data_IF_424495090413
#
_entry.id   IF_424495090413
#
_cell.length_a   1.000
_cell.length_b   1.000
_cell.length_c   1.000
_cell.angle_alpha   90.00
_cell.angle_beta   90.00
_cell.angle_gamma   90.00
#
_symmetry.space_group_name_H-M   'P 1'
#
loop_
_entity.id
_entity.type
_entity.pdbx_description
1 polymer ?
#
# COMPACT_ATOMS: atom_id res chain seq x y z
N UNK A 1 -27.01 -13.35 -13.84
CA UNK A 1 -27.01 -14.37 -13.59
C UNK A 1 -25.65 -14.72 -12.34
N UNK A 2 -25.88 -15.70 -11.72
CA UNK A 2 -25.33 -16.56 -10.63
C UNK A 2 -24.19 -16.54 -11.40
N UNK A 3 -22.76 -16.66 -10.51
CA UNK A 3 -21.69 -16.66 -10.86
C UNK A 3 -21.30 -18.02 -11.44
N UNK A 4 -20.59 -18.87 -11.92
CA UNK A 4 -20.06 -20.24 -11.66
C UNK A 4 -18.87 -20.46 -12.00
N UNK A 5 -18.52 -21.59 -11.44
CA UNK A 5 -17.01 -22.75 -11.38
C UNK A 5 -16.80 -23.02 -12.31
N UNK A 6 -15.69 -23.09 -12.63
CA UNK A 6 -14.91 -23.81 -13.29
C UNK A 6 -15.23 -24.88 -13.73
N UNK A 7 -15.14 -25.78 -12.89
CA UNK A 7 -15.88 -27.31 -12.94
C UNK A 7 -17.54 -27.31 -13.79
N UNK A 8 -18.52 -26.30 -13.15
CA UNK A 8 -19.43 -26.42 -13.48
C UNK A 8 -19.78 -25.56 -15.21
N UNK A 9 -18.77 -24.78 -15.26
CA UNK A 9 -18.50 -24.57 -17.30
C UNK A 9 -17.98 -26.05 -17.61
N UNK A 10 -17.13 -26.54 -17.30
CA UNK A 10 -16.69 -27.78 -17.89
C UNK A 10 -17.47 -28.69 -18.52
N UNK A 11 -18.86 -28.89 -17.25
CA UNK A 11 -19.76 -29.55 -17.15
C UNK A 11 -20.99 -29.35 -18.36
N UNK A 12 -20.94 -27.98 -18.17
CA UNK A 12 -22.27 -27.44 -18.87
C UNK A 12 -21.40 -27.66 -20.83
N UNK A 13 -19.89 -27.06 -20.64
CA UNK A 13 -19.54 -27.59 -22.26
C UNK A 13 -19.30 -29.35 -22.71
N UNK A 14 -19.31 -30.01 -21.67
CA UNK A 14 -19.17 -31.51 -22.43
C UNK A 14 -20.31 -31.72 -22.08
N UNK A 15 -21.37 -31.43 -21.52
CA UNK A 15 -22.81 -31.83 -21.47
C UNK A 15 -23.59 -31.38 -22.93
N UNK A 16 -22.92 -30.17 -23.38
CA UNK A 16 -23.35 -29.68 -25.16
C UNK A 16 -22.80 -30.17 -26.06
N UNK A 17 -21.41 -30.60 -25.29
CA UNK A 17 -20.50 -31.02 -27.12
C UNK A 17 -21.23 -32.77 -26.88
N UNK A 18 -22.22 -32.88 -27.76
CA UNK A 18 -22.09 -34.25 -28.31
C UNK A 18 -21.07 -34.66 -29.14
N UNK A 19 -20.44 -36.13 -29.03
CA UNK A 19 -19.54 -35.90 -29.90
C UNK A 19 -19.67 -36.03 -31.21
N UNK A 20 -18.95 -34.85 -31.82
CA UNK A 20 -19.15 -34.18 -33.23
C UNK A 20 -20.53 -33.71 -33.56
N UNK A 21 -21.13 -32.97 -32.57
CA UNK A 21 -22.05 -31.72 -32.23
C UNK A 21 -21.50 -30.53 -33.04
N UNK A 22 -22.16 -29.87 -33.59
CA UNK A 22 -22.11 -28.33 -33.97
C UNK A 22 -22.67 -27.56 -32.81
N UNK A 23 -21.64 -26.51 -31.36
CA UNK A 23 -21.99 -25.92 -30.76
C UNK A 23 -23.12 -24.82 -31.36
N UNK A 24 -23.99 -24.56 -31.22
CA UNK A 24 -24.97 -23.01 -31.76
C UNK A 24 -24.41 -21.64 -31.19
N UNK A 25 -24.18 -20.79 -31.76
CA UNK A 25 -23.41 -19.80 -31.29
C UNK A 25 -24.40 -19.00 -30.41
N UNK A 26 -25.71 -19.59 -29.46
CA UNK A 26 -26.06 -18.97 -28.62
C UNK A 26 -25.60 -19.82 -27.25
N UNK A 27 -25.13 -20.55 -27.59
CA UNK A 27 -24.21 -21.45 -26.63
C UNK A 27 -23.03 -21.31 -26.72
N UNK A 28 -22.22 -20.69 -27.71
CA UNK A 28 -20.71 -20.31 -27.36
C UNK A 28 -20.98 -18.78 -26.47
N UNK A 29 -21.83 -17.93 -26.92
CA UNK A 29 -21.59 -16.81 -26.18
C UNK A 29 -22.31 -16.79 -24.75
N UNK A 30 -22.70 -18.25 -24.37
CA UNK A 30 -23.18 -18.19 -22.66
C UNK A 30 -22.06 -18.82 -22.31
N UNK A 31 -21.40 -19.68 -22.79
CA UNK A 31 -20.22 -20.23 -22.32
C UNK A 31 -19.19 -18.91 -22.00
N UNK A 32 -19.15 -18.57 -23.26
CA UNK A 32 -17.78 -17.39 -22.84
C UNK A 32 -18.36 -16.36 -21.83
N UNK A 33 -19.38 -16.14 -21.78
CA UNK A 33 -19.87 -15.14 -20.60
C UNK A 33 -19.67 -16.18 -19.29
N UNK A 34 -19.89 -17.47 -19.34
CA UNK A 34 -19.29 -18.32 -18.48
C UNK A 34 -18.39 -17.72 -17.87
N UNK A 35 -17.26 -18.04 -18.90
CA UNK A 35 -15.88 -18.27 -18.76
C UNK A 35 -15.34 -16.90 -17.96
N UNK A 36 -15.74 -15.83 -18.83
CA UNK A 36 -15.51 -14.22 -18.64
C UNK A 36 -15.89 -14.19 -16.80
N UNK A 37 -16.79 -14.57 -16.22
CA UNK A 37 -17.78 -14.51 -15.34
C UNK A 37 -17.16 -15.44 -14.04
N UNK A 38 -16.30 -16.26 -14.70
CA UNK A 38 -15.89 -17.48 -14.10
C UNK A 38 -15.67 -17.03 -12.35
N UNK A 39 -16.14 -17.78 -11.33
CA UNK A 39 -15.82 -17.70 -10.27
C UNK A 39 -14.13 -17.42 -9.72
N UNK A 40 -13.27 -18.63 -10.09
CA UNK A 40 -12.03 -18.69 -9.88
C UNK A 40 -11.41 -17.81 -11.10
N UNK A 41 -11.54 -17.29 -11.83
CA UNK A 41 -10.80 -16.04 -12.63
C UNK A 41 -11.67 -14.54 -11.96
N UNK A 42 -12.44 -14.47 -11.28
CA UNK A 42 -13.09 -13.18 -11.14
C UNK A 42 -12.91 -13.09 -9.51
N UNK A 43 -13.66 -14.17 -8.24
CA UNK A 43 -13.40 -14.19 -7.29
C UNK A 43 -12.31 -14.58 -6.79
N UNK A 44 -11.38 -13.25 -6.16
CA UNK A 44 -10.06 -14.06 -5.45
C UNK A 44 -10.57 -14.71 -4.00
N UNK A 45 -11.01 -15.85 -4.26
CA UNK A 45 -11.65 -16.65 -2.78
C UNK A 45 -10.72 -16.99 -2.16
N UNK A 46 -11.01 -17.63 -1.06
CA UNK A 46 -9.66 -17.64 0.12
C UNK A 46 -8.96 -19.06 -0.27
N UNK A 47 -9.52 -20.17 -0.90
CA UNK A 47 -8.67 -21.14 -1.29
C UNK A 47 -8.05 -21.24 -2.70
N UNK A 48 -7.80 -20.49 -4.09
CA UNK A 48 -7.13 -20.65 -4.96
C UNK A 48 -6.46 -19.32 -5.07
N UNK A 49 -5.25 -19.02 -4.81
CA UNK A 49 -4.31 -18.52 -5.18
C UNK A 49 -4.09 -16.92 -5.28
N UNK A 50 -5.43 -16.72 -4.90
CA UNK A 50 -5.80 -15.16 -4.96
C UNK A 50 -4.54 -14.11 -4.23
N UNK A 51 -3.86 -13.04 -5.02
CA UNK A 51 -3.43 -12.15 -3.83
C UNK A 51 -3.95 -11.54 -3.05
N UNK A 52 -4.04 -11.34 -1.93
CA UNK A 52 -5.36 -11.12 -0.97
C UNK A 52 -4.89 -9.70 -0.82
N UNK A 53 -5.49 -8.60 -1.03
CA UNK A 53 -5.31 -7.34 -1.03
C UNK A 53 -5.26 -6.83 -0.03
N UNK A 54 -4.74 -5.64 0.83
CA UNK A 54 -5.30 -4.77 1.95
C UNK A 54 -5.53 -3.33 1.25
N UNK A 55 -5.66 -2.80 2.68
CA UNK A 55 -5.94 -1.18 2.47
C UNK A 55 -6.53 -1.05 3.65
N UNK A 56 -5.37 -0.01 3.96
CA UNK A 56 -5.73 0.44 5.67
C UNK A 56 -5.21 2.31 5.17
N UNK A 57 -6.18 2.90 5.98
CA UNK A 57 -6.08 4.57 5.61
C UNK A 57 -6.62 4.58 7.33
N UNK A 58 -5.74 5.71 7.73
CA UNK A 58 -6.26 6.98 8.65
C UNK A 58 -7.49 7.73 8.30
N UNK A 59 -8.40 7.62 9.36
CA UNK A 59 -9.91 8.08 9.08
C UNK A 59 -9.35 9.16 9.67
N UNK A 60 -8.87 9.84 11.08
CA UNK A 60 -8.20 10.97 11.80
C UNK A 60 -6.35 10.96 12.00
N UNK A 61 -6.06 12.15 12.04
CA UNK A 61 -4.62 12.44 11.89
C UNK A 61 -4.21 11.27 12.99
N UNK A 62 -2.86 10.60 12.84
CA UNK A 62 -2.08 9.94 13.86
C UNK A 62 -1.96 11.81 14.57
N UNK A 63 -1.71 11.93 16.02
CA UNK A 63 -0.97 12.89 16.71
C UNK A 63 0.04 12.68 17.44
N UNK A 64 1.33 12.56 17.37
CA UNK A 64 2.30 12.65 17.94
C UNK A 64 2.01 13.64 19.39
N UNK A 65 3.17 12.76 20.86
CA UNK A 65 3.14 13.72 21.71
C UNK A 65 3.63 15.52 21.66
N UNK A 66 4.12 15.78 20.89
CA UNK A 66 4.48 17.47 20.23
C UNK A 66 3.75 17.69 19.37
N UNK A 67 2.77 17.04 18.87
CA UNK A 67 1.35 17.95 18.07
C UNK A 67 1.56 17.67 16.48
N UNK A 68 2.28 17.02 16.49
CA UNK A 68 2.51 17.07 14.66
C UNK A 68 1.45 15.72 14.28
N UNK A 69 1.01 15.74 12.92
CA UNK A 69 -0.17 15.32 12.49
C UNK A 69 0.36 14.28 11.39
N UNK A 70 0.37 13.25 11.18
CA UNK A 70 0.27 12.03 10.42
C UNK A 70 -1.09 11.55 9.83
N UNK A 71 -1.40 11.97 8.71
CA UNK A 71 -2.16 10.91 7.92
C UNK A 71 -1.53 9.95 6.63
N UNK A 72 -2.06 9.01 7.10
CA UNK A 72 -1.25 7.66 5.91
C UNK A 72 -2.56 6.85 5.17
N UNK A 73 -1.92 6.01 4.53
CA UNK A 73 -2.88 5.16 3.64
C UNK A 73 -2.38 4.36 3.34
N UNK A 74 -2.09 3.01 3.14
CA UNK A 74 -1.08 1.65 3.06
C UNK A 74 -1.94 0.75 2.01
N UNK A 75 -1.47 0.48 1.15
CA UNK A 75 -2.80 -0.04 -0.19
C UNK A 75 -1.67 -1.14 -0.48
N UNK A 76 -2.21 -2.31 -0.95
CA UNK A 76 -1.31 -3.34 -1.54
C UNK A 76 -1.82 -4.69 -1.48
N UNK A 77 -0.89 -5.63 -2.36
CA UNK A 77 -1.42 -7.01 -2.43
C UNK A 77 0.08 -7.94 -1.87
N UNK A 78 -0.57 -8.86 -1.26
CA UNK A 78 0.17 -9.53 -0.30
C UNK A 78 0.85 -9.92 -0.60
N UNK A 79 2.10 -10.37 -0.29
CA UNK A 79 4.04 -10.98 -0.69
C UNK A 79 4.14 -10.35 -1.86
N UNK A 80 3.57 -9.46 -2.33
CA UNK A 80 3.87 -8.72 -4.05
C UNK A 80 3.98 -7.04 -3.80
N UNK A 81 3.17 -6.53 -3.47
CA UNK A 81 3.11 -4.48 -3.81
C UNK A 81 2.88 -4.26 -2.46
N UNK A 82 3.40 -3.16 -1.93
CA UNK A 82 2.58 -2.18 -1.08
C UNK A 82 2.94 -0.87 -1.69
N UNK A 83 1.97 0.11 -1.23
CA UNK A 83 2.28 1.68 -1.47
C UNK A 83 1.74 2.47 -0.71
N UNK A 84 3.18 2.96 0.00
CA UNK A 84 2.49 3.77 1.67
C UNK A 84 2.77 5.33 1.14
N UNK A 85 1.50 5.55 1.75
CA UNK A 85 1.48 7.41 1.59
C UNK A 85 1.45 7.82 2.58
N UNK A 86 2.23 9.19 3.18
CA UNK A 86 2.35 9.89 3.78
C UNK A 86 1.60 11.30 3.67
N UNK A 87 1.36 12.06 4.77
CA UNK A 87 1.03 12.98 4.82
C UNK A 87 0.86 13.77 6.20
N UNK A 88 2.50 14.47 6.35
CA UNK A 88 2.80 14.82 7.84
C UNK A 88 3.19 16.44 7.88
N UNK A 89 2.16 16.97 9.40
CA UNK A 89 2.42 17.89 9.52
C UNK A 89 3.14 18.17 10.91
N UNK A 90 4.16 19.40 10.69
CA UNK A 90 4.59 19.18 11.62
C UNK A 90 3.93 20.91 12.22
N UNK A 91 3.84 20.59 13.90
CA UNK A 91 3.58 21.60 14.86
C UNK A 91 4.93 22.31 15.41
N UNK A 92 5.61 21.54 16.21
CA UNK A 92 6.89 21.90 17.04
C UNK A 92 8.41 21.77 15.72
N UNK A 93 8.87 23.32 16.48
CA UNK A 93 10.20 23.44 15.57
C UNK A 93 11.44 22.47 16.12
N UNK A 94 12.48 22.61 15.55
CA UNK A 94 13.32 21.37 15.98
C UNK A 94 13.34 19.93 16.49
N UNK A 95 12.54 19.40 15.71
CA UNK A 95 12.04 18.05 15.60
C UNK A 95 12.74 17.09 14.30
N UNK A 96 13.27 15.74 14.68
CA UNK A 96 13.45 14.63 13.41
C UNK A 96 12.94 13.75 13.85
N UNK A 97 12.53 13.27 15.33
CA UNK A 97 11.76 11.68 15.67
C UNK A 97 10.92 11.79 15.80
N UNK A 98 9.96 11.82 15.19
CA UNK A 98 8.25 11.60 15.37
C UNK A 98 7.42 10.08 15.65
N UNK A 99 6.96 9.88 16.52
CA UNK A 99 6.56 8.68 16.65
C UNK A 99 4.47 8.94 17.06
N UNK A 100 4.26 8.01 16.44
CA UNK A 100 2.66 8.09 16.45
C UNK A 100 2.30 6.95 16.56
N UNK A 101 1.15 7.09 17.53
CA UNK A 101 0.42 5.51 18.21
C UNK A 101 -0.60 4.72 16.76
N UNK A 102 -0.10 3.72 16.79
CA UNK A 102 -0.89 3.11 15.68
C UNK A 102 -1.15 1.39 16.13
N UNK A 103 -2.22 1.15 16.72
CA UNK A 103 -2.60 -0.30 17.41
C UNK A 103 -3.31 -0.94 16.28
N UNK A 104 -3.04 -1.20 15.07
CA UNK A 104 -3.56 -1.67 14.49
C UNK A 104 -2.42 -3.05 13.85
N UNK A 105 -2.44 -4.00 14.15
CA UNK A 105 -1.58 -5.27 14.43
C UNK A 105 -1.33 -5.60 12.78
N UNK A 106 -2.72 -5.20 11.81
CA UNK A 106 -2.69 -5.93 10.50
C UNK A 106 -1.91 -5.08 9.71
N UNK A 107 -1.62 -4.39 10.19
CA UNK A 107 -0.45 -3.35 9.25
C UNK A 107 0.82 -3.61 9.00
N UNK A 108 1.29 -4.34 10.28
CA UNK A 108 3.08 -4.96 10.92
C UNK A 108 2.64 -5.77 9.28
N UNK A 109 1.74 -7.30 9.54
CA UNK A 109 1.39 -8.38 9.51
C UNK A 109 1.77 -8.12 7.75
N UNK A 110 0.69 -7.76 7.49
CA UNK A 110 0.74 -6.76 5.79
C UNK A 110 2.35 -6.75 4.91
N UNK A 111 2.87 -5.95 5.81
CA UNK A 111 4.16 -5.18 5.67
C UNK A 111 5.08 -6.35 5.64
N UNK A 112 5.56 -6.92 7.03
CA UNK A 112 5.89 -8.16 6.88
C UNK A 112 5.88 -9.45 5.79
N UNK A 113 4.86 -9.16 5.08
CA UNK A 113 4.74 -10.49 3.93
C UNK A 113 5.51 -9.97 2.85
N UNK A 114 5.63 -7.91 2.40
CA UNK A 114 6.30 -7.73 0.99
C UNK A 114 7.42 -7.63 1.61
N UNK A 115 8.21 -6.86 2.73
CA UNK A 115 9.34 -6.76 3.22
C UNK A 115 10.16 -7.28 4.40
N UNK A 116 11.54 -7.97 3.71
CA UNK A 116 12.07 -8.75 4.72
C UNK A 116 12.38 -8.77 6.18
N UNK A 117 12.31 -8.97 6.83
CA UNK A 117 12.04 -8.92 8.46
C UNK A 117 13.41 -8.04 8.59
N UNK A 118 14.55 -8.42 8.32
CA UNK A 118 15.53 -7.31 8.38
C UNK A 118 15.68 -5.84 7.56
N UNK A 119 14.83 -5.53 6.55
CA UNK A 119 14.15 -4.55 6.06
C UNK A 119 13.35 -3.22 6.72
N UNK A 120 12.31 -4.65 7.22
CA UNK A 120 10.74 -3.97 7.48
C UNK A 120 11.17 -2.91 8.41
N UNK A 121 12.63 -3.18 9.45
CA UNK A 121 12.56 -1.96 10.34
C UNK A 121 13.30 -0.88 10.17
N UNK A 122 13.78 -0.20 9.16
CA UNK A 122 14.32 1.02 8.40
C UNK A 122 14.40 0.89 6.78
N UNK A 123 13.15 1.73 6.36
CA UNK A 123 13.05 1.98 4.90
C UNK A 123 13.27 3.56 5.26
N UNK A 124 14.25 3.35 4.48
CA UNK A 124 14.93 4.92 3.50
C UNK A 124 14.52 5.79 2.43
N UNK A 125 13.91 6.71 2.48
CA UNK A 125 13.25 7.76 1.66
C UNK A 125 14.22 9.12 1.45
N UNK A 126 13.98 9.72 0.38
CA UNK A 126 14.19 10.77 0.05
C UNK A 126 13.35 11.74 -0.34
N UNK A 127 12.65 12.21 0.42
CA UNK A 127 11.62 13.17 0.52
C UNK A 127 11.77 14.89 0.44
N UNK A 128 10.60 15.20 -0.06
CA UNK A 128 10.68 16.86 -0.27
C UNK A 128 9.84 17.19 1.46
N UNK A 129 10.51 18.29 1.89
CA UNK A 129 10.09 19.30 2.81
C UNK A 129 9.28 20.20 2.52
N UNK A 130 7.92 20.86 2.62
CA UNK A 130 8.00 22.12 2.46
C UNK A 130 6.95 22.85 3.37
N UNK A 131 8.76 24.04 3.69
CA UNK A 131 8.01 24.61 4.61
C UNK A 131 6.80 25.71 4.39
N UNK A 132 6.57 26.08 5.32
CA UNK A 132 5.87 27.55 5.39
C UNK A 132 6.28 28.86 5.59
N UNK A 133 7.29 28.93 5.84
CA UNK A 133 8.35 30.23 5.75
C UNK A 133 9.20 30.13 4.84
N UNK A 134 9.06 31.39 4.13
CA UNK A 134 10.30 31.99 2.92
C UNK A 134 11.61 32.03 3.32
N UNK A 135 11.69 31.10 4.07
CA UNK A 135 13.56 31.11 4.60
C UNK A 135 14.60 30.75 2.98
N UNK A 136 15.07 31.21 2.11
CA UNK A 136 15.37 30.77 0.30
C UNK A 136 16.53 29.87 1.35
N UNK A 137 16.26 28.42 0.61
CA UNK A 137 17.06 27.52 1.29
C UNK A 137 18.26 27.55 0.09
N UNK A 138 19.38 28.60 0.46
CA UNK A 138 20.08 28.71 -0.44
C UNK A 138 19.97 28.39 -2.10
N UNK A 139 18.63 28.93 -2.49
CA UNK A 139 18.14 29.40 -3.90
C UNK A 139 17.48 27.75 -4.49
N UNK A 140 17.28 27.03 -3.43
CA UNK A 140 16.36 25.99 -3.75
C UNK A 140 14.79 26.08 -3.39
N UNK A 141 14.01 25.90 -3.90
CA UNK A 141 12.15 25.85 -4.14
C UNK A 141 11.77 25.18 -2.95
N UNK A 142 12.71 24.52 -2.12
CA UNK A 142 12.02 23.14 -1.53
C UNK A 142 13.70 22.72 -0.73
N UNK A 143 13.25 21.84 0.61
CA UNK A 143 14.57 20.90 1.66
C UNK A 143 14.17 19.40 1.30
N UNK A 144 14.94 18.78 1.94
CA UNK A 144 15.18 17.51 1.41
C UNK A 144 15.58 16.78 2.38
N UNK A 145 14.60 15.74 2.70
CA UNK A 145 15.04 14.96 3.70
C UNK A 145 15.25 13.94 3.67
N UNK A 146 15.75 12.83 4.46
CA UNK A 146 15.71 11.39 4.33
C UNK A 146 14.74 11.28 5.54
N UNK A 147 13.80 10.53 4.99
CA UNK A 147 13.05 9.88 5.85
C UNK A 147 12.86 8.22 6.17
N UNK A 148 13.54 8.22 7.50
CA UNK A 148 13.39 6.86 7.88
C UNK A 148 11.77 6.05 8.22
N UNK A 149 11.54 5.48 7.67
CA UNK A 149 9.76 4.78 8.40
C UNK A 149 10.24 3.45 8.79
N UNK A 150 9.67 3.52 10.09
CA UNK A 150 9.67 1.75 11.06
C UNK A 150 8.32 1.98 11.84
N UNK A 151 8.22 0.48 11.39
CA UNK A 151 6.28 -0.19 12.63
C UNK A 151 6.49 -0.85 13.54
N UNK A 152 5.83 -0.98 14.79
CA UNK A 152 6.09 -1.67 15.14
C UNK A 152 4.33 -1.90 15.51
N UNK A 153 3.63 -2.96 16.39
CA UNK A 153 2.50 -3.22 16.55
C UNK A 153 2.00 -2.18 17.02
N UNK A 154 2.01 -1.21 18.16
CA UNK A 154 1.99 -0.33 18.38
C UNK A 154 2.46 1.51 17.78
N UNK A 155 3.62 1.65 17.38
CA UNK A 155 3.63 2.76 16.57
C UNK A 155 4.16 2.57 15.50
N UNK A 156 3.92 3.65 14.91
CA UNK A 156 4.67 4.38 13.17
C UNK A 156 5.84 5.04 13.87
N UNK A 157 7.02 5.10 13.58
CA UNK A 157 7.92 5.60 13.71
C UNK A 157 8.73 6.41 12.86
N UNK A 158 8.98 7.86 12.66
CA UNK A 158 9.28 8.23 11.31
C UNK A 158 10.25 9.26 11.98
N UNK A 159 11.93 9.02 11.46
CA UNK A 159 12.66 9.76 11.74
C UNK A 159 13.01 10.95 10.19
N UNK A 160 13.30 11.77 10.23
CA UNK A 160 13.01 13.09 9.15
C UNK A 160 14.78 13.62 9.56
N UNK A 161 15.80 12.71 8.82
CA UNK A 161 17.42 13.44 8.99
C UNK A 161 17.56 14.71 7.38
N UNK A 162 17.90 16.19 7.83
CA UNK A 162 17.98 16.86 7.01
C UNK A 162 19.17 16.68 6.42
N UNK A 163 19.53 16.98 5.00
CA UNK A 163 20.71 16.27 3.89
C UNK A 163 21.70 17.55 4.43
N UNK A 164 21.39 18.60 4.95
CA UNK A 164 22.52 19.76 5.50
C UNK A 164 22.41 19.65 6.87
N UNK A 165 23.51 20.53 7.59
CA UNK A 165 24.17 21.17 8.88
C UNK A 165 22.87 21.38 9.35
N UNK A 166 22.44 21.34 9.89
CA UNK A 166 21.19 22.15 10.76
C UNK A 166 20.10 21.92 10.29
N UNK A 167 19.36 21.55 9.13
CA UNK A 167 18.10 20.87 8.46
C UNK A 167 17.32 20.33 9.59
N UNK A 168 16.31 21.06 10.33
CA UNK A 168 15.87 20.67 11.71
C UNK A 168 14.29 20.74 10.55
N UNK A 169 13.66 19.82 11.35
CA UNK A 169 12.00 20.61 11.06
C UNK A 169 11.64 21.53 11.93
N UNK A 170 10.70 22.03 10.78
CA UNK A 170 10.44 23.36 11.63
C UNK A 170 8.77 23.68 11.71
N UNK A 171 8.13 24.26 12.43
CA UNK A 171 6.73 24.54 12.84
C UNK A 171 6.10 24.84 11.33
N UNK A 172 5.13 24.05 11.38
CA UNK A 172 4.47 24.68 9.71
C UNK A 172 4.99 23.48 8.08
N UNK A 173 5.86 23.03 8.79
CA UNK A 173 6.78 22.21 7.85
C UNK A 173 5.44 20.96 7.06
N UNK A 174 5.25 20.82 6.18
CA UNK A 174 4.76 19.61 5.57
C UNK A 174 5.23 18.64 4.23
N UNK A 175 5.51 17.23 4.76
CA UNK A 175 5.88 16.46 3.56
C UNK A 175 4.21 15.53 3.41
N UNK A 176 4.65 15.60 2.29
CA UNK A 176 3.76 14.86 1.61
C UNK A 176 4.71 13.69 0.53
N UNK A 177 4.59 12.26 0.69
CA UNK A 177 4.93 11.51 0.41
C UNK A 177 4.23 10.05 -0.43
N UNK A 178 4.57 9.30 -1.47
CA UNK A 178 4.03 8.36 -1.71
C UNK A 178 5.22 7.08 -2.36
N UNK A 179 5.13 6.01 -1.71
CA UNK A 179 6.63 5.18 -2.05
C UNK A 179 5.88 3.78 -2.29
N UNK A 180 5.99 3.82 -3.30
CA UNK A 180 5.92 1.81 -3.77
C UNK A 180 6.89 1.16 -3.87
N UNK A 181 6.86 -0.11 -3.07
CA UNK A 181 7.70 -1.04 -2.89
C UNK A 181 7.40 -2.31 -3.71
N UNK A 182 7.52 -3.05 -4.48
CA UNK A 182 7.61 -4.08 -5.17
C UNK A 182 8.36 -5.12 -4.86
N UNK A 183 7.96 -5.73 -4.19
CA UNK A 183 9.06 -7.36 -4.22
C UNK A 183 8.67 -8.50 -4.86
N UNK A 184 9.98 -8.53 -5.88
CA UNK A 184 9.86 -9.90 -6.82
C UNK A 184 9.77 -10.89 -5.75
N UNK A 185 8.78 -12.00 -6.12
CA UNK A 185 8.84 -13.35 -5.75
C UNK A 185 10.33 -14.05 -6.28
N UNK A 186 11.14 -14.50 -5.03
CA UNK A 186 12.70 -15.05 -5.18
C UNK A 186 11.90 -16.43 -5.33
N UNK A 187 12.36 -16.93 -6.79
CA UNK A 187 11.95 -18.05 -7.03
C UNK A 187 12.87 -19.76 -6.61
#
# INVERSE_FOLDING_TARGET
>A
MAAKTKAEIIQVINNKIITNGNIKAIDTNAILRDILDCIELNDQGPTGGGTSKFDFASKVPLIDSRGAELNFSIRGITDSFVNITFKILIKESNVNDLKFLNNNTLIVKALDSILDAAQSSQMDFLVKIKGVASAPTNGKRFRTGNLSFSITDKNFSIKIDGQEMNDNLFAGDQIFTSIAVHCPTFS
#
